data_IF_178295646146
#
_entry.id   IF_178295646146
#
_cell.length_a   1.000
_cell.length_b   1.000
_cell.length_c   1.000
_cell.angle_alpha   90.00
_cell.angle_beta   90.00
_cell.angle_gamma   90.00
#
_symmetry.space_group_name_H-M   'P 1'
#
loop_
_entity.id
_entity.type
_entity.pdbx_description
1 polymer ?
#
# COMPACT_ATOMS: atom_id res chain seq x y z
N UNK A 1 -17.43 6.97 -6.19
CA UNK A 1 -16.23 6.17 -6.31
C UNK A 1 -16.46 4.89 -5.90
N UNK A 2 -15.56 4.05 -6.57
CA UNK A 2 -16.06 3.34 -6.83
C UNK A 2 -15.47 1.59 -6.90
N UNK A 3 -13.90 1.90 -6.43
CA UNK A 3 -13.37 0.73 -6.59
C UNK A 3 -14.19 0.17 -4.73
N UNK A 4 -13.82 -1.24 -4.99
CA UNK A 4 -13.91 -1.67 -3.94
C UNK A 4 -12.50 -3.02 -3.42
N UNK A 5 -12.21 -3.29 -2.49
CA UNK A 5 -11.34 -3.79 -1.60
C UNK A 5 -10.53 -5.12 -2.77
N UNK A 6 -11.47 -5.31 -3.36
CA UNK A 6 -10.96 -6.65 -4.27
C UNK A 6 -10.31 -6.05 -5.98
N UNK A 7 -11.21 -4.97 -5.78
CA UNK A 7 -10.51 -4.00 -7.41
C UNK A 7 -9.28 -4.26 -6.81
N UNK A 8 -8.96 -3.23 -5.45
CA UNK A 8 -7.54 -2.71 -5.53
C UNK A 8 -6.63 -3.55 -5.14
N UNK A 9 -6.63 -4.83 -4.40
CA UNK A 9 -6.26 -6.11 -4.53
C UNK A 9 -5.96 -5.95 -5.77
N UNK A 10 -6.41 -6.47 -6.47
CA UNK A 10 -6.12 -6.94 -8.29
C UNK A 10 -5.05 -6.28 -8.71
N UNK A 11 -5.43 -4.57 -8.74
CA UNK A 11 -4.81 -3.79 -9.13
C UNK A 11 -3.34 -3.60 -8.44
N UNK A 12 -2.88 -3.49 -7.76
CA UNK A 12 -1.49 -3.99 -6.87
C UNK A 12 -0.87 -5.20 -7.87
N UNK A 13 -1.56 -5.73 -7.45
CA UNK A 13 -1.23 -7.51 -8.22
C UNK A 13 -0.84 -7.04 -10.02
N UNK A 14 -1.60 -6.50 -10.43
CA UNK A 14 -1.29 -6.28 -12.07
C UNK A 14 0.05 -4.94 -11.77
N UNK A 15 0.55 -4.32 -11.14
CA UNK A 15 1.41 -3.42 -10.61
C UNK A 15 2.82 -4.09 -10.44
N UNK A 16 2.09 -5.69 -9.97
CA UNK A 16 3.50 -5.84 -9.32
C UNK A 16 4.07 -5.37 -7.88
N UNK A 17 3.04 -3.94 -7.23
CA UNK A 17 3.40 -4.14 -6.31
C UNK A 17 2.85 -4.92 -4.86
N UNK A 18 4.07 -6.11 -4.63
CA UNK A 18 3.73 -7.30 -3.68
C UNK A 18 3.55 -6.50 -2.15
N UNK A 19 4.54 -6.03 -2.01
CA UNK A 19 4.44 -5.41 -0.35
C UNK A 19 3.14 -4.33 0.03
N UNK A 20 2.71 -3.66 -1.09
CA UNK A 20 1.43 -2.72 -1.20
C UNK A 20 0.46 -3.59 -0.77
N UNK A 21 0.64 -4.27 -2.30
CA UNK A 21 -0.58 -5.82 -1.78
C UNK A 21 -0.78 -6.56 -0.31
N UNK A 22 0.10 -6.42 0.44
CA UNK A 22 0.18 -7.14 1.66
C UNK A 22 -0.27 -6.46 2.47
N UNK A 23 0.16 -5.26 2.44
CA UNK A 23 0.08 -3.88 4.01
C UNK A 23 -0.87 -3.49 3.66
N UNK A 24 -2.18 -3.07 2.45
CA UNK A 24 -2.53 -2.05 1.76
C UNK A 24 -4.04 -1.87 3.16
N UNK A 25 -4.57 -3.26 3.23
CA UNK A 25 -5.53 -3.47 4.09
C UNK A 25 -5.28 -2.82 5.90
N UNK A 26 -4.34 -2.97 6.30
CA UNK A 26 -3.88 -2.44 7.82
C UNK A 26 -3.59 -1.56 7.60
N UNK A 27 -3.03 -0.82 6.72
CA UNK A 27 -2.20 0.72 6.33
C UNK A 27 -3.91 1.32 6.34
N UNK A 28 -4.79 1.09 5.21
CA UNK A 28 -5.99 2.19 5.42
C UNK A 28 -6.77 1.69 7.02
N UNK A 29 -6.99 1.13 7.24
CA UNK A 29 -7.25 1.18 8.80
C UNK A 29 -6.79 2.18 9.30
N UNK A 30 -5.33 2.16 9.67
CA UNK A 30 -4.54 2.66 11.04
C UNK A 30 -4.59 4.46 9.94
N UNK A 31 -4.60 4.34 8.92
CA UNK A 31 -5.08 5.56 8.31
C UNK A 31 -6.42 6.34 8.72
N UNK A 32 -7.83 5.99 8.93
CA UNK A 32 -8.73 6.20 8.73
C UNK A 32 -8.71 6.01 10.72
N UNK A 33 -8.31 5.74 11.17
CA UNK A 33 -8.42 5.75 12.81
C UNK A 33 -7.41 7.20 13.32
N UNK A 34 -5.90 7.20 12.53
CA UNK A 34 -5.61 8.22 12.81
C UNK A 34 -5.72 8.95 12.15
N UNK A 35 -6.49 9.25 11.49
CA UNK A 35 -6.97 10.48 10.27
C UNK A 35 -6.36 10.91 9.41
N UNK A 36 -5.39 10.48 8.52
CA UNK A 36 -4.36 10.85 8.03
C UNK A 36 -4.58 11.39 6.45
N UNK A 37 -3.57 12.70 6.08
CA UNK A 37 -4.00 12.97 4.74
C UNK A 37 -4.42 11.93 3.77
N UNK A 38 -4.55 12.47 2.48
CA UNK A 38 -4.38 11.58 1.59
C UNK A 38 -2.64 11.40 1.09
N UNK A 39 -2.16 12.52 1.04
CA UNK A 39 -1.20 12.44 0.69
C UNK A 39 -0.38 11.88 1.59
N UNK A 40 0.05 11.62 2.99
CA UNK A 40 0.68 10.80 3.66
C UNK A 40 0.29 9.75 3.64
N UNK A 41 -1.22 9.27 3.70
CA UNK A 41 -1.33 7.63 3.04
C UNK A 41 -0.13 7.22 2.20
N UNK A 42 -0.71 8.02 1.27
CA UNK A 42 0.31 7.55 -0.57
C UNK A 42 1.72 7.56 0.10
N UNK A 43 1.95 8.71 0.58
CA UNK A 43 3.31 8.60 1.05
C UNK A 43 4.06 7.19 2.16
N UNK A 44 3.19 7.18 2.55
CA UNK A 44 4.15 5.87 3.92
C UNK A 44 3.57 4.30 2.77
N UNK A 45 2.82 4.51 2.28
CA UNK A 45 2.55 2.72 1.47
C UNK A 45 3.63 2.96 0.25
N UNK A 46 4.00 3.96 -0.23
CA UNK A 46 4.76 4.07 -1.74
C UNK A 46 6.44 3.97 -0.89
N UNK A 47 6.55 4.74 0.26
CA UNK A 47 8.03 4.03 0.96
C UNK A 47 7.61 2.84 1.52
N UNK A 48 6.96 2.23 2.16
CA UNK A 48 6.93 0.36 2.30
C UNK A 48 7.28 -0.77 0.72
N UNK A 49 6.56 0.26 -0.31
CA UNK A 49 6.96 -0.56 -1.29
C UNK A 49 8.46 -0.45 -1.53
N UNK A 50 9.36 0.85 -1.90
CA UNK A 50 10.75 0.91 -2.02
C UNK A 50 11.47 0.86 -0.96
N UNK A 51 11.13 0.20 0.20
CA UNK A 51 12.04 -0.38 1.16
C UNK A 51 12.01 -1.98 1.38
N UNK A 52 10.97 -2.77 0.46
CA UNK A 52 10.77 -3.76 0.27
C UNK A 52 11.07 -4.40 -0.84
N UNK A 53 11.60 -3.09 -1.80
CA UNK A 53 12.58 -3.70 -2.79
C UNK A 53 13.88 -3.46 -2.61
N UNK A 54 14.21 -3.05 -1.80
CA UNK A 54 15.62 -2.50 -1.44
C UNK A 54 16.01 -3.88 -0.60
N UNK A 55 15.18 -4.43 0.23
CA UNK A 55 15.74 -5.39 1.20
C UNK A 55 15.51 -6.62 0.44
N UNK A 56 14.76 -6.80 -0.72
CA UNK A 56 15.04 -7.92 -1.55
C UNK A 56 16.23 -8.00 -2.69
N UNK A 57 16.47 -6.82 -3.32
CA UNK A 57 17.78 -6.73 -3.52
C UNK A 57 18.98 -6.50 -2.98
N UNK A 58 19.13 -6.63 -1.42
CA UNK A 58 20.20 -6.36 -0.62
C UNK A 58 20.00 -8.68 -0.17
N UNK A 59 19.03 -8.84 0.09
CA UNK A 59 18.98 -10.40 -0.01
C UNK A 59 19.77 -11.25 -0.68
#
# INVERSE_FOLDING_TARGET
MIADETDLDALFKRLHLANARRVWRPLIDRAERERWSYRDFLTLLATEEIADRQQTRLA
#
